data_IF_109701177138
#
_entry.id   IF_109701177138
#
_cell.length_a   1.000
_cell.length_b   1.000
_cell.length_c   1.000
_cell.angle_alpha   90.00
_cell.angle_beta   90.00
_cell.angle_gamma   90.00
#
_symmetry.space_group_name_H-M   'P 1'
#
loop_
_entity.id
_entity.type
_entity.pdbx_description
1 polymer ?
#
# COMPACT_ATOMS: atom_id res chain seq x y z
N UNK A 1 -4.46 13.38 -7.82
CA UNK A 1 -2.94 13.36 -6.79
C UNK A 1 -2.02 12.97 -7.71
N UNK A 2 -1.79 12.00 -8.55
CA UNK A 2 -0.39 11.80 -9.26
C UNK A 2 0.46 12.85 -10.19
N UNK A 3 -0.96 13.83 -10.80
CA UNK A 3 -0.15 15.22 -11.15
C UNK A 3 0.35 16.03 -10.25
N UNK A 4 -0.41 15.99 -8.88
CA UNK A 4 0.01 16.78 -7.76
C UNK A 4 1.21 16.56 -7.53
N UNK A 5 1.97 14.98 -7.26
CA UNK A 5 2.71 15.00 -7.11
C UNK A 5 3.88 15.00 -8.00
N UNK A 6 3.45 14.85 -9.26
CA UNK A 6 4.26 15.24 -10.44
C UNK A 6 4.70 16.79 -10.68
N UNK A 7 3.67 17.46 -10.36
CA UNK A 7 3.95 19.18 -10.04
C UNK A 7 4.92 19.52 -9.40
N UNK A 8 5.25 18.38 -8.03
CA UNK A 8 6.00 18.61 -6.95
C UNK A 8 7.48 18.61 -7.57
N UNK A 9 7.81 17.78 -8.91
CA UNK A 9 8.92 16.93 -9.24
C UNK A 9 8.81 15.66 -9.26
N UNK A 10 7.57 15.19 -8.79
CA UNK A 10 8.22 13.62 -8.39
C UNK A 10 8.08 12.62 -9.84
N UNK A 11 9.17 11.88 -10.30
CA UNK A 11 8.90 10.69 -11.45
C UNK A 11 7.86 10.28 -11.36
N UNK A 12 6.52 10.61 -11.87
CA UNK A 12 5.85 9.80 -11.84
C UNK A 12 5.94 8.15 -12.74
N UNK A 13 6.89 7.77 -12.84
CA UNK A 13 7.23 6.41 -13.45
C UNK A 13 7.56 5.47 -12.01
N UNK A 14 8.07 6.20 -11.23
CA UNK A 14 8.71 5.29 -10.02
C UNK A 14 7.79 5.42 -8.77
N UNK A 15 6.73 5.80 -9.30
CA UNK A 15 5.49 6.09 -7.93
C UNK A 15 4.55 4.65 -8.39
N UNK A 16 4.64 3.78 -7.30
CA UNK A 16 3.83 2.41 -8.27
C UNK A 16 2.46 2.30 -7.93
N UNK A 17 2.00 2.95 -6.65
CA UNK A 17 0.55 2.97 -6.24
C UNK A 17 0.33 3.99 -5.21
N UNK A 18 -0.79 4.79 -5.14
CA UNK A 18 -1.28 5.57 -4.22
C UNK A 18 -2.69 5.53 -3.88
N UNK A 19 -2.82 5.56 -2.73
CA UNK A 19 -4.14 4.95 -2.26
C UNK A 19 -4.20 6.05 -0.85
N UNK A 20 -5.46 5.67 -0.49
CA UNK A 20 -5.29 6.63 0.84
C UNK A 20 -6.01 6.15 2.36
N UNK A 21 -5.66 5.46 3.37
CA UNK A 21 -5.87 4.72 3.71
C UNK A 21 -6.53 4.98 5.17
N UNK A 22 -6.62 6.59 5.41
CA UNK A 22 -7.72 7.22 5.69
C UNK A 22 -7.87 8.81 5.52
N UNK A 23 -9.16 9.59 6.23
CA UNK A 23 -9.01 10.92 5.62
C UNK A 23 -7.57 11.52 6.16
N UNK A 24 -7.47 12.55 5.58
CA UNK A 24 -6.08 13.28 5.72
C UNK A 24 -4.60 12.37 4.89
N UNK A 25 -4.57 11.56 5.15
CA UNK A 25 -3.42 10.18 4.82
C UNK A 25 -3.09 10.19 3.47
N UNK A 26 -2.36 10.16 2.82
CA UNK A 26 -2.20 9.78 1.66
C UNK A 26 -0.85 8.53 1.69
N UNK A 27 -0.86 7.44 1.41
CA UNK A 27 0.14 6.57 1.05
C UNK A 27 0.35 6.13 -0.44
N UNK A 28 1.56 6.21 -0.61
CA UNK A 28 2.38 6.38 -1.35
C UNK A 28 3.42 5.22 -1.40
N UNK A 29 3.47 3.92 -2.47
CA UNK A 29 4.62 3.21 -2.93
C UNK A 29 4.95 3.33 -3.38
N UNK A 30 6.27 3.50 -3.50
CA UNK A 30 7.54 3.49 -4.40
C UNK A 30 8.56 2.95 -4.69
N UNK A 31 9.33 2.76 -6.46
CA UNK A 31 10.52 1.79 -6.02
C UNK A 31 11.52 2.05 -4.91
N UNK A 32 12.26 1.11 -4.63
CA UNK A 32 13.30 1.27 -3.21
C UNK A 32 14.25 2.18 -3.52
N UNK A 33 14.48 1.90 -4.90
CA UNK A 33 15.68 3.14 -5.12
C UNK A 33 15.79 4.54 -5.63
N UNK A 34 14.08 5.10 -5.41
CA UNK A 34 14.05 6.00 -5.33
C UNK A 34 13.21 7.01 -3.97
N UNK A 35 13.48 6.66 -3.04
CA UNK A 35 13.26 6.67 -1.40
C UNK A 35 13.85 7.31 -1.24
N UNK A 36 14.71 7.66 -1.42
CA UNK A 36 15.90 8.44 -0.90
C UNK A 36 16.10 10.04 -1.51
N UNK A 37 15.71 9.52 -2.59
CA UNK A 37 15.07 11.24 -4.23
C UNK A 37 13.82 11.63 -3.65
N UNK A 38 12.80 10.85 -3.04
CA UNK A 38 11.01 11.15 -2.94
C UNK A 38 11.46 11.94 -1.33
N UNK A 39 12.19 11.35 -0.56
CA UNK A 39 12.09 11.82 0.61
C UNK A 39 12.81 13.82 0.96
N UNK A 40 13.84 13.63 -0.06
CA UNK A 40 14.40 14.91 -0.70
C UNK A 40 13.61 16.02 -0.98
N UNK A 41 13.29 15.25 -2.15
CA UNK A 41 11.85 16.24 -2.66
C UNK A 41 10.81 16.79 -1.35
N UNK A 42 10.27 15.49 -0.54
CA UNK A 42 9.44 15.92 0.33
C UNK A 42 9.81 17.28 1.24
N UNK A 43 10.81 16.65 1.85
CA UNK A 43 12.04 17.88 2.02
C UNK A 43 11.88 19.27 2.01
N UNK A 44 12.32 19.04 0.72
CA UNK A 44 12.41 20.65 -0.11
C UNK A 44 10.36 21.45 -0.42
N UNK A 45 9.36 20.66 0.13
CA UNK A 45 8.16 20.79 0.34
C UNK A 45 8.01 21.35 1.44
N UNK A 46 8.56 20.74 2.66
CA UNK A 46 8.22 20.67 3.83
C UNK A 46 6.86 19.67 4.14
N UNK A 47 7.02 18.98 3.26
CA UNK A 47 6.34 17.86 3.30
C UNK A 47 6.78 16.74 4.77
N UNK A 48 6.05 16.79 5.90
CA UNK A 48 6.76 15.91 7.13
C UNK A 48 6.17 14.20 6.52
N UNK A 49 6.99 12.96 6.45
CA UNK A 49 6.53 11.62 5.86
C UNK A 49 6.03 11.46 7.22
N UNK A 50 4.91 10.23 7.34
CA UNK A 50 4.17 10.10 8.44
C UNK A 50 4.96 8.67 8.51
N UNK A 51 6.29 7.91 9.72
CA UNK A 51 6.53 7.12 9.90
C UNK A 51 5.92 5.93 10.59
N UNK A 52 4.68 6.09 11.65
CA UNK A 52 4.49 5.26 12.44
C UNK A 52 2.91 5.11 12.08
N UNK A 53 2.66 5.00 10.61
CA UNK A 53 0.98 4.48 10.38
C UNK A 53 1.03 3.32 10.23
N UNK A 54 -0.02 3.13 11.77
CA UNK A 54 -0.46 1.90 11.75
C UNK A 54 -1.45 1.35 10.79
N UNK A 55 -2.01 0.63 9.68
CA UNK A 55 -2.79 0.55 8.63
C UNK A 55 -4.31 -0.35 9.03
N UNK A 56 -3.96 -1.16 10.33
CA UNK A 56 -5.06 -2.14 11.08
C UNK A 56 -5.37 -1.22 12.27
N UNK A 57 -4.81 0.27 12.81
CA UNK A 57 -5.59 0.38 13.58
C UNK A 57 -7.13 1.24 14.01
N UNK A 58 -8.36 0.37 14.54
CA UNK A 58 -9.32 0.40 14.70
C UNK A 58 -10.09 2.23 14.38
N UNK A 59 -9.08 2.83 14.93
CA UNK A 59 -9.43 4.31 14.97
C UNK A 59 -9.60 4.35 12.98
N UNK A 60 -8.93 3.79 12.32
CA UNK A 60 -8.79 4.39 10.99
C UNK A 60 -9.59 4.03 9.92
N UNK A 61 -10.81 3.23 10.93
CA UNK A 61 -11.87 2.85 10.10
C UNK A 61 -13.32 3.70 10.43
N UNK A 62 -13.52 4.37 9.03
CA UNK A 62 -14.63 5.56 9.35
C UNK A 62 -15.62 5.67 7.89
N UNK A 63 -15.57 4.24 7.50
CA UNK A 63 -16.66 3.92 6.92
C UNK A 63 -18.13 3.62 8.10
N UNK A 64 -19.28 4.78 8.21
CA UNK A 64 -20.12 5.08 8.89
C UNK A 64 -20.93 3.42 8.89
N UNK A 65 -21.11 2.61 7.32
CA UNK A 65 -22.05 1.68 7.26
C UNK A 65 -21.10 0.61 8.40
N UNK A 66 -19.46 0.72 8.21
CA UNK A 66 -19.15 -0.64 9.04
C UNK A 66 -19.15 -0.10 10.43
N UNK A 67 -19.04 1.25 10.81
CA UNK A 67 -18.85 1.47 12.37
C UNK A 67 -20.16 1.08 12.98
N UNK A 68 -21.68 1.06 11.86
CA UNK A 68 -22.79 1.07 12.94
C UNK A 68 -22.84 -0.94 13.10
N UNK A 69 -22.34 -2.01 12.16
CA UNK A 69 -22.27 -3.02 12.12
C UNK A 69 -21.24 -4.03 12.88
N UNK A 70 -19.66 -3.29 12.98
CA UNK A 70 -19.15 -3.68 13.88
C UNK A 70 -18.68 -3.12 14.65
N UNK A 71 -18.75 -3.64 16.13
CA UNK A 71 -18.85 -3.36 17.49
C UNK A 71 -17.60 -3.49 17.92
N UNK A 72 -16.85 -4.44 18.25
CA UNK A 72 -15.87 -4.75 18.84
C UNK A 72 -14.37 -4.27 18.08
N UNK A 73 -13.72 -4.08 18.38
CA UNK A 73 -12.24 -3.00 18.15
C UNK A 73 -11.56 -4.53 17.24
N UNK A 74 -11.76 -5.40 17.60
CA UNK A 74 -11.17 -6.54 16.80
C UNK A 74 -12.17 -6.94 15.79
N UNK A 75 -13.09 -6.80 15.65
CA UNK A 75 -13.64 -7.23 14.16
C UNK A 75 -13.49 -6.00 13.41
N UNK A 76 -13.21 -4.55 13.58
CA UNK A 76 -12.78 -3.27 12.96
C UNK A 76 -11.27 -3.82 12.65
N UNK A 77 -10.86 -4.30 13.17
CA UNK A 77 -8.72 -4.62 12.72
C UNK A 77 -9.23 -5.76 11.84
N UNK A 78 -10.03 -6.50 11.91
CA UNK A 78 -10.01 -7.55 10.76
C UNK A 78 -10.49 -7.18 9.73
N UNK A 79 -11.54 -6.51 9.81
CA UNK A 79 -12.13 -5.97 8.49
C UNK A 79 -10.74 -4.78 7.62
N UNK A 80 -10.26 -3.79 8.66
CA UNK A 80 -8.89 -3.14 8.07
C UNK A 80 -8.14 -3.94 7.55
N UNK A 81 -7.85 -4.80 8.50
CA UNK A 81 -7.04 -6.11 7.56
C UNK A 81 -7.21 -6.88 6.22
N UNK A 82 -8.46 -6.76 6.10
CA UNK A 82 -9.29 -7.64 4.69
C UNK A 82 -9.07 -6.55 3.37
N UNK A 83 -9.44 -5.05 4.11
CA UNK A 83 -9.04 -4.05 3.16
C UNK A 83 -7.59 -3.77 2.78
N UNK A 84 -7.24 -3.85 3.66
CA UNK A 84 -5.42 -3.79 3.23
C UNK A 84 -5.05 -4.57 2.70
N UNK A 85 -5.25 -6.08 2.49
CA UNK A 85 -5.05 -6.70 1.57
C UNK A 85 -5.41 -7.00 0.46
N UNK A 86 -6.90 -6.57 -0.07
CA UNK A 86 -7.14 -6.38 -1.12
C UNK A 86 -6.69 -5.02 -1.96
N UNK A 87 -6.44 -3.87 -1.44
CA UNK A 87 -5.71 -3.27 -1.58
C UNK A 87 -4.19 -3.30 -2.14
N UNK A 88 -3.15 -4.25 -1.33
CA UNK A 88 -1.84 -4.80 -1.72
C UNK A 88 -2.10 -5.60 -3.14
N UNK A 89 -3.32 -6.26 -3.09
CA UNK A 89 -3.74 -7.56 -4.18
C UNK A 89 -3.66 -6.58 -5.53
N UNK A 90 -4.65 -5.73 -5.45
CA UNK A 90 -5.27 -4.54 -6.07
C UNK A 90 -4.04 -4.01 -6.95
N UNK A 91 -2.93 -3.62 -5.64
CA UNK A 91 -1.70 -2.75 -6.29
C UNK A 91 -1.14 -3.59 -7.28
N UNK A 92 -0.75 -4.88 -7.04
CA UNK A 92 0.16 -5.67 -7.60
C UNK A 92 -0.27 -6.25 -8.77
N UNK A 93 -1.46 -6.14 -9.13
CA UNK A 93 -2.58 -6.61 -10.60
C UNK A 93 -2.36 -5.67 -11.19
N UNK A 94 -2.23 -4.90 -11.03
CA UNK A 94 -1.87 -3.11 -11.86
C UNK A 94 -0.30 -2.86 -11.66
N UNK A 95 0.52 -2.93 -11.12
CA UNK A 95 1.56 -3.27 -11.64
C UNK A 95 2.43 -3.49 -12.50
N UNK A 96 3.12 -2.98 -13.21
CA UNK A 96 4.07 -3.53 -14.28
C UNK A 96 4.99 -4.40 -13.95
N UNK A 97 5.07 -5.47 -14.85
CA UNK A 97 5.59 -7.43 -14.42
C UNK A 97 6.73 -6.57 -14.07
N UNK A 98 7.91 -5.85 -13.97
CA UNK A 98 9.16 -6.34 -13.78
C UNK A 98 9.22 -5.56 -11.72
N UNK A 99 8.52 -4.90 -11.69
CA UNK A 99 7.88 -4.56 -10.13
C UNK A 99 6.89 -5.15 -9.61
N UNK A 100 5.84 -6.37 -10.09
CA UNK A 100 5.59 -6.98 -9.66
C UNK A 100 6.00 -8.46 -8.90
N UNK A 101 7.26 -8.13 -8.99
CA UNK A 101 7.73 -9.47 -8.63
C UNK A 101 8.34 -9.15 -7.16
N UNK A 102 9.55 -8.35 -7.42
CA UNK A 102 10.10 -7.57 -5.97
C UNK A 102 8.96 -7.21 -4.70
N UNK A 103 7.74 -6.79 -5.15
CA UNK A 103 6.97 -5.78 -4.64
C UNK A 103 5.85 -7.19 -3.91
N UNK A 104 5.77 -7.90 -4.81
CA UNK A 104 4.81 -8.89 -4.07
C UNK A 104 5.68 -10.12 -3.32
N UNK A 105 7.18 -10.47 -3.12
CA UNK A 105 7.94 -10.65 -2.32
C UNK A 105 8.14 -9.75 -0.82
N UNK A 106 8.31 -8.65 -1.13
CA UNK A 106 8.53 -7.64 0.12
C UNK A 106 6.93 -7.61 1.06
N UNK A 107 5.82 -7.43 0.32
CA UNK A 107 4.98 -7.66 0.81
C UNK A 107 4.85 -9.18 1.63
N UNK A 108 5.12 -9.74 1.17
CA UNK A 108 5.62 -11.69 2.03
C UNK A 108 6.50 -11.41 2.92
N UNK A 109 7.07 -10.62 2.79
CA UNK A 109 8.19 -10.53 3.81
C UNK A 109 8.13 -9.89 4.88
N UNK A 110 7.11 -8.58 4.92
CA UNK A 110 6.80 -7.67 6.06
C UNK A 110 5.54 -8.42 6.69
N UNK A 111 4.80 -9.90 6.29
CA UNK A 111 3.66 -10.43 6.52
C UNK A 111 1.97 -9.65 6.13
N UNK A 112 2.50 -9.05 5.40
CA UNK A 112 1.41 -7.69 5.13
C UNK A 112 0.28 -9.40 4.26
N UNK A 113 0.96 -9.88 3.09
CA UNK A 113 -0.02 -11.05 2.35
C UNK A 113 0.61 -12.09 2.85
N UNK A 114 -0.21 -13.45 2.32
CA UNK A 114 0.22 -14.77 2.63
C UNK A 114 0.76 -15.26 1.26
N UNK A 115 1.54 -15.76 0.90
CA UNK A 115 1.96 -16.98 -0.02
C UNK A 115 0.85 -17.14 -1.50
N UNK A 116 -0.15 -17.79 -0.63
CA UNK A 116 -1.10 -18.13 -1.29
C UNK A 116 -2.04 -17.06 -1.99
N UNK A 117 -2.23 -16.01 -1.43
CA UNK A 117 -3.26 -14.65 -1.64
C UNK A 117 -1.96 -14.00 -2.95
N UNK A 118 -1.07 -13.94 -2.67
CA UNK A 118 0.13 -13.82 -3.69
C UNK A 118 0.34 -15.15 -4.79
N UNK A 119 0.18 -15.80 -4.61
CA UNK A 119 0.53 -16.62 -6.15
C UNK A 119 -1.18 -16.58 -6.44
N UNK A 120 -2.29 -16.77 -5.81
CA UNK A 120 -3.55 -16.49 -6.77
C UNK A 120 -3.86 -15.00 -7.52
N UNK A 121 -3.11 -14.11 -7.24
CA UNK A 121 -3.02 -12.39 -7.98
C UNK A 121 -2.18 -13.01 -9.29
N UNK A 122 -1.03 -13.78 -9.54
CA UNK A 122 -0.13 -14.43 -10.52
C UNK A 122 -1.15 -15.38 -11.28
N UNK A 123 -2.34 -15.11 -12.62
CA UNK A 123 -2.76 -15.71 -13.21
C UNK A 123 -2.07 -16.69 -14.04
N UNK A 124 -0.86 -16.32 -14.48
CA UNK A 124 0.20 -16.70 -15.11
C UNK A 124 1.01 -17.85 -14.94
N UNK A 125 0.75 -18.74 -13.57
CA UNK A 125 1.70 -19.39 -13.51
C UNK A 125 2.86 -19.11 -13.07
N UNK A 126 3.95 -17.68 -13.33
CA UNK A 126 4.91 -17.32 -13.16
C UNK A 126 5.55 -16.80 -12.18
N UNK A 127 4.90 -16.92 -11.00
CA UNK A 127 5.50 -16.62 -9.34
C UNK A 127 5.87 -18.33 -8.96
N UNK A 128 6.74 -18.36 -8.61
CA UNK A 128 6.88 -19.70 -7.76
C UNK A 128 8.05 -18.90 -6.54
N UNK A 129 7.55 -18.87 -5.32
CA UNK A 129 8.11 -19.12 -4.32
C UNK A 129 9.18 -19.79 -4.12
N UNK A 130 9.92 -20.44 -4.31
CA UNK A 130 10.75 -21.43 -3.82
C UNK A 130 11.32 -21.51 -2.30
N UNK A 131 10.94 -22.30 -1.64
CA UNK A 131 10.90 -22.35 -0.30
C UNK A 131 12.88 -22.91 -0.54
#
# INVERSE_FOLDING_TARGET
>A
MRNKLHKLGAASSRILDIHYPTLGIVAVLIHIGYSDEFNRLLGKWEIAPLHNFNPLDPQHLRDRKLLETLTSDEERATKLKEIHQQRLTCALEYMREHARRPMAFDFVFRGWLTTCKVQSAFTDGTFRIKQ
#
